data_IF_596041469132
#
_entry.id   IF_596041469132
#
_cell.length_a   1.000
_cell.length_b   1.000
_cell.length_c   1.000
_cell.angle_alpha   90.00
_cell.angle_beta   90.00
_cell.angle_gamma   90.00
#
_symmetry.space_group_name_H-M   'P 1'
#
loop_
_entity.id
_entity.type
_entity.pdbx_description
1 polymer ?
#
# COMPACT_ATOMS: atom_id res chain seq x y z
N UNK A 1 4.99 18.83 -16.51
CA UNK A 1 6.49 17.84 -16.21
C UNK A 1 5.40 16.85 -15.27
N UNK A 2 5.01 15.93 -16.40
CA UNK A 2 4.21 14.95 -15.95
C UNK A 2 4.45 13.53 -16.40
N UNK A 3 5.92 12.79 -15.93
CA UNK A 3 5.87 11.39 -16.20
C UNK A 3 7.15 10.85 -15.22
N UNK A 4 7.23 10.93 -13.83
CA UNK A 4 7.93 10.54 -13.44
C UNK A 4 6.87 9.99 -11.52
N UNK A 5 5.82 9.98 -11.76
CA UNK A 5 5.62 9.67 -10.45
C UNK A 5 4.53 7.64 -10.99
N UNK A 6 4.70 7.25 -11.71
CA UNK A 6 3.80 5.71 -12.19
C UNK A 6 5.02 4.85 -11.94
N UNK A 7 6.73 4.87 -12.28
CA UNK A 7 7.51 4.12 -11.87
C UNK A 7 8.35 3.79 -10.99
N UNK A 8 8.24 5.07 -10.09
CA UNK A 8 8.90 4.90 -8.96
C UNK A 8 8.45 3.86 -7.37
N UNK A 9 7.01 3.72 -7.28
CA UNK A 9 6.24 3.01 -6.91
C UNK A 9 6.26 1.31 -7.06
N UNK A 10 6.82 1.27 -8.35
CA UNK A 10 6.36 -0.39 -8.70
C UNK A 10 8.40 -0.92 -8.30
N UNK A 11 9.30 -0.31 -7.95
CA UNK A 11 10.64 -0.73 -7.91
C UNK A 11 11.26 -0.88 -6.29
N UNK A 12 10.52 -0.34 -5.40
CA UNK A 12 10.78 -0.63 -3.92
C UNK A 12 9.67 -1.56 -3.24
N UNK A 13 8.27 -1.19 -3.22
CA UNK A 13 7.19 -2.29 -3.33
C UNK A 13 7.21 -4.00 -3.04
N UNK A 14 7.76 -3.82 -1.54
CA UNK A 14 7.61 -5.56 -1.43
C UNK A 14 6.37 -6.22 -1.60
N UNK A 15 5.78 -5.71 -1.48
CA UNK A 15 4.53 -6.21 -1.81
C UNK A 15 3.83 -6.34 -3.06
N UNK A 16 2.90 -7.50 -3.85
CA UNK A 16 2.91 -7.80 -5.42
C UNK A 16 2.15 -7.42 -5.70
N UNK A 17 1.44 -7.71 -4.52
CA UNK A 17 -0.19 -8.71 -4.71
C UNK A 17 -1.09 -8.27 -3.35
N UNK A 18 -2.45 -7.69 -3.40
CA UNK A 18 -2.84 -7.61 -2.11
C UNK A 18 -4.32 -8.58 -2.27
N UNK A 19 -4.81 -9.49 -1.57
CA UNK A 19 -5.96 -10.14 -1.30
C UNK A 19 -6.77 -9.43 -0.46
N UNK A 20 -8.15 -9.22 -0.83
CA UNK A 20 -9.30 -8.94 -0.57
C UNK A 20 -10.30 -9.81 -0.15
N UNK A 21 -10.86 -10.10 1.11
CA UNK A 21 -11.72 -11.13 1.11
C UNK A 21 -11.75 -12.21 0.31
N UNK A 22 -12.55 -13.19 0.06
CA UNK A 22 -12.36 -14.47 -0.31
C UNK A 22 -11.36 -14.57 -1.48
N UNK A 23 -11.51 -13.81 -2.74
CA UNK A 23 -10.92 -14.38 -3.69
C UNK A 23 -10.38 -12.90 -4.79
N UNK A 24 -10.54 -12.01 -4.15
CA UNK A 24 -10.66 -10.78 -4.87
C UNK A 24 -9.16 -9.98 -4.86
N UNK A 25 -8.00 -10.67 -6.20
CA UNK A 25 -6.89 -9.42 -6.05
C UNK A 25 -6.77 -8.22 -6.43
N UNK A 26 -5.88 -7.20 -5.32
CA UNK A 26 -5.76 -5.96 -6.34
C UNK A 26 -4.53 -5.84 -5.88
N UNK A 27 -4.16 -3.96 -6.89
CA UNK A 27 -2.82 -4.17 -6.99
C UNK A 27 -2.47 -2.95 -5.56
N UNK A 28 -1.17 -3.13 -5.04
CA UNK A 28 -1.02 -2.23 -4.02
C UNK A 28 -1.45 -1.03 -3.92
N UNK A 29 -1.11 -0.07 -5.11
CA UNK A 29 -1.35 1.04 -5.54
C UNK A 29 -3.34 1.00 -5.15
N UNK A 30 -3.96 0.14 -5.50
CA UNK A 30 -5.24 -0.02 -5.13
C UNK A 30 -5.57 0.13 -3.83
N UNK A 31 -5.07 -1.20 -2.97
CA UNK A 31 -4.99 -1.21 -1.78
C UNK A 31 -4.90 0.42 -0.75
N UNK A 32 -3.55 1.43 -1.16
CA UNK A 32 -3.28 2.20 -0.27
C UNK A 32 -4.17 3.08 -0.66
N UNK A 33 -5.07 3.20 -1.78
CA UNK A 33 -5.86 4.30 -1.72
C UNK A 33 -7.26 4.19 -0.70
N UNK A 34 -7.79 2.31 -0.97
CA UNK A 34 -8.51 1.98 -0.07
C UNK A 34 -8.01 2.53 1.43
N UNK A 35 -6.96 2.04 1.88
CA UNK A 35 -6.25 2.22 3.18
C UNK A 35 -6.65 3.36 3.55
N UNK A 36 -5.94 4.77 2.86
CA UNK A 36 -6.10 5.67 2.82
C UNK A 36 -7.54 6.63 3.29
N UNK A 37 -8.38 6.23 2.30
CA UNK A 37 -9.68 6.69 2.26
C UNK A 37 -10.80 5.83 3.62
N UNK A 38 -10.34 4.67 4.10
CA UNK A 38 -11.10 3.86 4.88
C UNK A 38 -10.29 4.41 6.26
N UNK A 39 -9.58 4.82 6.68
CA UNK A 39 -8.81 5.74 7.68
C UNK A 39 -8.96 7.04 7.90
N UNK A 40 -9.41 7.93 6.59
CA UNK A 40 -10.06 9.13 6.94
C UNK A 40 -8.90 9.74 6.51
N UNK A 41 -7.43 9.38 5.81
CA UNK A 41 -6.50 10.02 5.30
C UNK A 41 -7.16 10.57 4.10
N UNK A 42 -6.46 12.05 4.15
CA UNK A 42 -6.55 12.26 2.24
C UNK A 42 -5.37 11.45 1.62
N UNK A 43 -5.64 11.75 0.38
CA UNK A 43 -5.10 10.36 -1.02
C UNK A 43 -4.24 11.52 -1.51
N UNK A 44 -3.57 12.50 -1.02
CA UNK A 44 -2.18 12.80 -1.24
C UNK A 44 -0.83 12.17 -1.68
N UNK A 45 -0.49 12.62 -2.73
CA UNK A 45 0.67 11.92 -3.28
C UNK A 45 1.70 11.36 -1.72
N UNK A 46 1.77 12.47 -1.20
CA UNK A 46 2.72 12.34 0.22
C UNK A 46 2.09 11.23 0.87
N UNK A 47 1.03 11.14 1.81
CA UNK A 47 0.12 9.89 2.02
C UNK A 47 0.32 8.95 1.03
N UNK A 48 -0.26 8.81 -0.08
CA UNK A 48 0.23 7.81 -0.56
C UNK A 48 2.00 7.07 -0.55
N UNK A 49 2.65 8.05 -0.64
CA UNK A 49 4.18 7.69 -0.56
C UNK A 49 4.53 7.07 0.60
N UNK A 50 4.06 7.56 1.89
CA UNK A 50 4.44 7.21 3.39
C UNK A 50 3.71 5.94 3.55
N UNK A 51 2.87 5.66 3.15
CA UNK A 51 2.07 4.24 3.40
C UNK A 51 2.82 3.04 2.02
N UNK A 52 3.84 3.71 1.10
CA UNK A 52 4.46 2.69 0.38
C UNK A 52 5.87 2.65 0.93
N UNK A 53 6.38 3.68 1.77
CA UNK A 53 7.24 3.21 2.25
C UNK A 53 7.47 1.96 3.37
N UNK A 54 6.59 2.17 4.25
CA UNK A 54 5.97 1.73 5.49
C UNK A 54 5.66 0.16 4.36
N UNK A 55 5.02 -0.43 3.20
CA UNK A 55 4.55 -1.57 2.53
C UNK A 55 6.13 -2.27 2.62
N UNK A 56 7.21 -1.04 1.80
CA UNK A 56 8.36 -1.70 1.59
C UNK A 56 9.23 -2.34 2.41
N UNK A 57 8.88 -2.20 3.71
CA UNK A 57 9.26 -2.72 5.40
C UNK A 57 8.87 -4.29 5.35
N UNK A 58 7.61 -4.51 5.26
CA UNK A 58 6.92 -5.99 4.59
C UNK A 58 7.78 -6.60 4.33
N UNK A 59 7.85 -7.79 4.72
CA UNK A 59 8.59 -9.44 4.07
C UNK A 59 8.48 -9.41 2.89
N UNK A 60 8.91 -9.41 1.71
CA UNK A 60 8.80 -9.83 0.48
C UNK A 60 7.58 -11.26 0.36
N UNK A 61 6.40 -11.19 -0.43
CA UNK A 61 5.81 -12.50 -0.30
C UNK A 61 4.66 -12.13 -1.72
N UNK A 62 4.77 -13.46 -2.22
CA UNK A 62 3.61 -13.57 -3.26
C UNK A 62 2.32 -12.59 -3.61
N UNK A 63 1.66 -12.98 -2.03
CA UNK A 63 0.83 -12.33 -1.63
C UNK A 63 0.37 -11.89 -0.43
N UNK A 64 -0.53 -10.56 0.30
CA UNK A 64 -0.34 -10.41 1.38
C UNK A 64 -1.99 -9.96 1.21
N UNK A 65 -2.34 -10.40 2.59
CA UNK A 65 -3.90 -10.41 2.61
C UNK A 65 -4.21 -8.41 3.50
N UNK A 66 -5.15 -7.53 2.71
CA UNK A 66 -5.38 -6.32 3.30
C UNK A 66 -5.30 -6.54 4.59
N UNK A 67 -6.32 -7.43 5.45
CA UNK A 67 -6.07 -7.60 7.11
C UNK A 67 -4.74 -7.36 7.77
N UNK A 68 -3.77 -8.22 6.90
CA UNK A 68 -2.23 -7.97 7.25
C UNK A 68 -1.86 -6.69 7.19
N UNK A 69 -1.73 -6.51 5.87
CA UNK A 69 -1.73 -4.76 5.61
C UNK A 69 -1.99 -3.97 6.92
N UNK A 70 -3.38 -3.97 6.49
CA UNK A 70 -3.66 -3.12 7.57
C UNK A 70 -3.18 -2.77 9.28
N UNK A 71 -3.15 -4.49 9.31
CA UNK A 71 -2.53 -4.67 10.85
C UNK A 71 -0.52 -4.22 10.83
N UNK A 72 -0.09 -4.39 9.84
CA UNK A 72 1.05 -3.74 9.67
C UNK A 72 0.93 -2.01 9.51
N UNK A 73 0.13 -1.87 8.79
CA UNK A 73 0.50 -0.52 8.86
C UNK A 73 -0.19 0.47 9.85
N UNK A 74 -1.41 -0.26 10.57
CA UNK A 74 -1.62 0.22 12.25
C UNK A 74 -0.61 0.36 13.45
N UNK A 75 0.31 -0.27 13.17
CA UNK A 75 1.68 -0.63 14.03
C UNK A 75 2.66 0.34 13.36
N UNK A 76 2.58 0.55 12.43
CA UNK A 76 3.94 1.22 11.72
C UNK A 76 3.47 2.58 10.88
N UNK A 77 2.71 3.24 10.70
CA UNK A 77 1.59 4.59 10.25
C UNK A 77 1.65 4.86 11.31
N UNK A 78 0.85 5.23 12.23
CA UNK A 78 0.97 5.92 13.45
C UNK A 78 2.04 6.67 14.35
N UNK A 79 2.92 7.19 13.76
CA UNK A 79 3.69 8.39 13.99
C UNK A 79 3.65 9.91 13.14
#
# INVERSE_FOLDING_TARGET
MEYTYKNQFHEKANVKAVLVGDSKVISPSEYIEIFLITRGYDTSPENRLRVAESLAHVPARERHSASELDHWLDCHFKS
#
